data_IF_274820648104
#
_entry.id   IF_274820648104
#
_cell.length_a   1.000
_cell.length_b   1.000
_cell.length_c   1.000
_cell.angle_alpha   90.00
_cell.angle_beta   90.00
_cell.angle_gamma   90.00
#
_symmetry.space_group_name_H-M   'P 1'
#
loop_
_entity.id
_entity.type
_entity.pdbx_description
1 polymer ?
#
# COMPACT_ATOMS: atom_id res chain seq x y z
N UNK A 1 -16.53 -0.97 2.11
CA UNK A 1 -15.31 -2.28 1.82
C UNK A 1 -16.34 -3.25 1.60
N UNK A 2 -17.35 -3.72 2.64
CA UNK A 2 -17.74 -5.64 2.79
C UNK A 2 -18.35 -5.35 1.53
N UNK A 3 -18.74 -5.01 0.66
CA UNK A 3 -19.51 -4.92 -0.40
C UNK A 3 -18.64 -5.10 -1.69
N UNK A 4 -17.22 -5.10 -1.78
CA UNK A 4 -16.18 -5.45 -2.55
C UNK A 4 -16.18 -3.65 -3.44
N UNK A 5 -16.99 -2.99 -3.26
CA UNK A 5 -16.82 -1.80 -4.18
C UNK A 5 -16.51 -0.13 -3.76
N UNK A 6 -15.46 -0.34 -2.50
CA UNK A 6 -14.96 0.54 -2.26
C UNK A 6 -13.15 1.03 -3.10
N UNK A 7 -13.85 0.74 -4.13
CA UNK A 7 -12.27 1.29 -5.47
C UNK A 7 -11.78 2.67 -5.23
N UNK A 8 -10.63 3.04 -5.59
CA UNK A 8 -10.02 4.01 -5.57
C UNK A 8 -9.34 4.11 -6.73
N UNK A 9 -8.68 5.29 -7.35
CA UNK A 9 -8.31 5.72 -8.59
C UNK A 9 -6.75 6.07 -8.11
N UNK A 10 -5.96 6.11 -9.32
CA UNK A 10 -4.59 6.58 -9.63
C UNK A 10 -4.67 8.49 -10.07
N UNK A 11 -4.18 8.78 -9.34
CA UNK A 11 -4.97 10.36 -9.23
C UNK A 11 -5.92 10.52 -8.99
N UNK A 12 -6.16 12.34 -8.36
CA UNK A 12 -7.32 12.54 -8.63
C UNK A 12 -8.05 13.52 -9.73
N UNK A 13 -9.17 12.86 -10.30
CA UNK A 13 -9.88 13.38 -11.31
C UNK A 13 -10.50 15.02 -10.67
N UNK A 14 -11.28 15.40 -11.64
CA UNK A 14 -11.75 16.54 -10.94
C UNK A 14 -13.03 16.48 -10.32
N UNK A 15 -14.14 14.74 -10.79
CA UNK A 15 -15.43 14.91 -10.15
C UNK A 15 -15.40 13.91 -8.94
N UNK A 16 -16.86 13.44 -8.57
CA UNK A 16 -17.08 12.82 -7.49
C UNK A 16 -16.79 11.47 -7.84
N UNK A 17 -17.41 10.87 -9.17
CA UNK A 17 -17.73 9.91 -9.43
C UNK A 17 -16.22 8.90 -9.58
N UNK A 18 -16.41 7.68 -9.54
CA UNK A 18 -15.07 6.78 -9.94
C UNK A 18 -15.41 6.65 -11.43
N UNK A 19 -14.33 6.52 -11.90
CA UNK A 19 -14.11 6.52 -13.35
C UNK A 19 -13.28 5.20 -13.75
N UNK A 20 -13.91 3.94 -14.23
CA UNK A 20 -13.06 2.50 -13.91
C UNK A 20 -12.32 2.07 -14.89
N UNK A 21 -11.70 3.25 -15.86
CA UNK A 21 -10.73 3.46 -16.63
C UNK A 21 -9.62 3.86 -16.00
N UNK A 22 -10.17 4.57 -14.74
CA UNK A 22 -8.73 4.75 -14.09
C UNK A 22 -8.49 4.21 -12.41
N UNK A 23 -9.72 3.27 -12.04
CA UNK A 23 -9.42 2.30 -10.81
C UNK A 23 -7.67 1.59 -10.86
N UNK A 24 -7.15 2.02 -9.91
CA UNK A 24 -5.84 1.09 -9.44
C UNK A 24 -5.80 0.36 -8.85
N UNK A 25 -7.14 0.50 -7.47
CA UNK A 25 -6.95 -0.49 -6.44
C UNK A 25 -8.45 -0.47 -5.76
N UNK A 26 -8.35 -1.57 -4.77
CA UNK A 26 -10.26 -2.07 -3.63
C UNK A 26 -9.36 -2.49 -2.48
N UNK A 27 -10.11 -0.77 -1.83
CA UNK A 27 -9.89 -1.07 -0.44
C UNK A 27 -10.63 -2.26 0.39
N UNK A 28 -9.71 -3.24 0.85
CA UNK A 28 -10.01 -4.59 1.51
C UNK A 28 -10.29 -3.97 2.84
N UNK A 29 -9.29 -3.40 3.69
CA UNK A 29 -9.98 -3.12 5.01
C UNK A 29 -9.74 -1.24 5.50
N UNK A 30 -10.43 -0.88 6.30
CA UNK A 30 -10.18 0.42 6.74
C UNK A 30 -10.95 0.16 8.45
N UNK A 31 -9.98 1.03 9.21
CA UNK A 31 -10.26 1.21 10.71
C UNK A 31 -10.02 2.43 11.48
N UNK A 32 -9.93 2.72 12.49
CA UNK A 32 -9.43 4.00 13.29
C UNK A 32 -8.57 4.17 13.87
N UNK A 33 -7.69 3.97 14.38
CA UNK A 33 -6.43 4.31 15.19
C UNK A 33 -5.84 5.69 15.82
N UNK A 34 -6.81 5.85 17.15
CA UNK A 34 -6.51 7.00 17.59
C UNK A 34 -7.16 8.34 16.11
N UNK A 35 -5.97 9.49 16.45
CA UNK A 35 -6.83 10.19 15.15
C UNK A 35 -6.71 9.89 14.00
N UNK A 36 -5.91 8.57 13.45
CA UNK A 36 -6.20 8.47 11.66
C UNK A 36 -6.57 7.07 11.42
N UNK A 37 -6.69 7.09 10.76
CA UNK A 37 -7.46 5.79 9.56
C UNK A 37 -6.18 5.18 9.07
N UNK A 38 -5.90 4.17 9.15
CA UNK A 38 -5.20 2.74 8.85
C UNK A 38 -6.35 1.98 7.68
N UNK A 39 -5.69 1.58 6.74
CA UNK A 39 -6.62 0.95 5.73
C UNK A 39 -5.21 -0.12 4.55
N UNK A 40 -5.94 -1.15 4.13
CA UNK A 40 -5.12 -1.95 3.61
C UNK A 40 -5.75 -2.02 2.24
N UNK A 41 -5.39 -1.90 1.35
CA UNK A 41 -5.54 -1.93 -0.15
C UNK A 41 -4.95 -3.04 -1.34
N UNK A 42 -5.55 -3.63 -2.09
CA UNK A 42 -5.48 -4.64 -2.60
C UNK A 42 -5.31 -3.86 -4.33
N UNK A 43 -4.14 -3.65 -5.02
CA UNK A 43 -3.57 -3.37 -5.92
C UNK A 43 -4.63 -4.19 -7.37
N UNK A 44 -5.21 -3.72 -8.36
CA UNK A 44 -5.96 -4.26 -9.27
C UNK A 44 -4.90 -4.97 -10.32
N UNK A 45 -5.66 -5.27 -10.73
CA UNK A 45 -4.75 -5.98 -12.62
C UNK A 45 -5.10 -4.94 -13.91
N UNK A 46 -5.64 -3.56 -13.62
CA UNK A 46 -5.98 -2.84 -14.12
C UNK A 46 -5.04 -2.02 -14.60
N UNK A 47 -5.27 -1.13 -15.75
CA UNK A 47 -3.54 -0.87 -16.60
C UNK A 47 -3.11 0.48 -15.51
N UNK A 48 -3.81 0.82 -14.72
CA UNK A 48 -3.82 2.18 -13.82
C UNK A 48 -3.04 1.58 -11.94
N UNK A 49 -3.67 0.39 -11.91
CA UNK A 49 -3.05 -0.91 -11.35
C UNK A 49 -1.53 -1.33 -11.34
N UNK A 50 -1.36 -1.97 -12.76
CA UNK A 50 -0.02 -1.95 -12.71
C UNK A 50 0.79 -0.91 -12.82
N UNK A 51 0.36 0.39 -13.42
CA UNK A 51 1.27 1.62 -13.35
C UNK A 51 1.59 1.69 -11.78
N UNK A 52 0.81 1.79 -10.74
CA UNK A 52 0.65 1.57 -9.32
C UNK A 52 1.93 0.98 -8.65
N UNK A 53 2.00 -0.41 -9.20
CA UNK A 53 2.54 -1.93 -8.93
C UNK A 53 4.12 -1.20 -9.28
N UNK A 54 4.25 -1.21 -10.75
CA UNK A 54 5.43 -0.57 -11.09
C UNK A 54 5.90 0.28 -10.47
N UNK A 55 5.90 1.55 -9.91
CA UNK A 55 5.89 2.49 -9.24
C UNK A 55 6.29 2.43 -7.55
N UNK A 56 5.57 1.59 -6.99
CA UNK A 56 6.04 0.81 -5.90
C UNK A 56 7.17 -0.27 -5.59
N UNK A 57 7.03 -1.10 -6.51
CA UNK A 57 8.48 -1.92 -7.19
C UNK A 57 9.77 -0.68 -7.27
N UNK A 58 9.89 -0.19 -7.98
CA UNK A 58 10.79 0.26 -8.33
C UNK A 58 11.24 1.67 -6.86
N UNK A 59 10.39 1.85 -5.99
CA UNK A 59 10.64 2.42 -4.72
C UNK A 59 9.87 3.57 -5.02
N UNK A 60 9.28 4.48 -5.55
CA UNK A 60 8.55 5.34 -5.90
C UNK A 60 7.57 5.44 -4.07
N UNK A 61 7.66 6.29 -3.63
CA UNK A 61 7.00 6.79 -2.49
C UNK A 61 5.64 7.49 -3.06
N UNK A 62 4.52 6.84 -3.33
CA UNK A 62 3.05 7.21 -3.70
C UNK A 62 2.93 7.39 -2.49
N UNK A 63 1.43 8.04 -2.49
CA UNK A 63 0.57 9.16 -1.52
C UNK A 63 -1.11 8.47 -1.80
N UNK A 64 -1.68 8.43 -0.25
CA UNK A 64 -3.16 8.64 -0.85
C UNK A 64 -3.96 9.71 0.10
N UNK A 65 -4.93 9.84 -0.93
CA UNK A 65 -5.69 11.03 -0.06
C UNK A 65 -7.31 10.81 -0.53
N UNK A 66 -8.26 11.28 0.29
CA UNK A 66 -9.31 10.95 0.62
C UNK A 66 -9.89 12.06 -0.73
N UNK A 67 -11.47 11.72 -1.42
CA UNK A 67 -11.90 12.61 -2.29
C UNK A 67 -13.34 12.83 -1.72
N UNK A 68 -14.08 13.85 -1.94
CA UNK A 68 -15.22 14.27 -1.61
C UNK A 68 -15.89 15.61 -2.11
N UNK A 69 -17.36 15.82 -1.79
CA UNK A 69 -17.77 17.09 -1.79
C UNK A 69 -18.11 17.33 -0.03
N UNK A 70 -18.15 18.77 -0.32
CA UNK A 70 -18.81 19.30 0.66
C UNK A 70 -19.09 21.10 0.70
N UNK A 71 -19.48 21.78 1.65
CA UNK A 71 -19.25 22.97 1.55
C UNK A 71 -17.79 23.19 2.20
N UNK A 72 -17.15 24.82 2.06
CA UNK A 72 -16.18 25.05 2.69
C UNK A 72 -16.11 26.45 3.41
N UNK A 73 -16.07 26.60 4.22
CA UNK A 73 -15.96 27.59 5.16
C UNK A 73 -14.65 28.15 5.32
N UNK A 74 -13.96 29.45 5.33
CA UNK A 74 -12.91 30.36 5.94
C UNK A 74 -12.84 30.88 6.95
N UNK A 75 -12.15 30.34 7.97
CA UNK A 75 -11.90 31.35 9.22
C UNK A 75 -10.41 31.38 9.38
N UNK A 76 -9.87 32.67 9.49
CA UNK A 76 -8.94 32.96 9.91
C UNK A 76 -7.61 32.51 8.87
N UNK A 77 -7.96 32.21 7.60
CA UNK A 77 -7.08 32.13 6.87
C UNK A 77 -6.95 30.17 6.98
N UNK A 78 -7.85 29.58 7.70
CA UNK A 78 -8.07 28.42 7.23
C UNK A 78 -9.35 27.57 6.92
N UNK A 79 -9.23 26.91 5.59
CA UNK A 79 -10.70 26.11 5.35
C UNK A 79 -10.84 25.19 6.03
N UNK A 80 -12.32 25.07 6.51
CA UNK A 80 -12.97 23.86 7.08
C UNK A 80 -14.39 23.51 6.13
N UNK A 81 -13.93 22.29 6.50
CA UNK A 81 -15.14 21.02 5.59
C UNK A 81 -16.00 20.95 6.21
N UNK A 82 -17.30 21.09 5.88
CA UNK A 82 -18.77 21.61 6.10
C UNK A 82 -19.38 19.76 6.81
N UNK A 83 -20.44 19.66 7.47
CA UNK A 83 -21.09 18.95 7.98
C UNK A 83 -21.57 18.17 6.41
N UNK A 84 -22.06 18.63 5.45
CA UNK A 84 -22.93 18.08 4.09
C UNK A 84 -21.54 17.48 3.84
N UNK A 85 -20.56 16.94 4.46
CA UNK A 85 -19.60 16.78 3.17
C UNK A 85 -19.87 15.07 2.80
N UNK A 86 -19.63 14.71 1.61
CA UNK A 86 -19.98 13.14 1.24
C UNK A 86 -18.67 12.68 0.35
N UNK A 87 -17.95 11.58 1.13
CA UNK A 87 -17.15 11.03 0.83
C UNK A 87 -16.79 10.20 -0.77
N UNK A 88 -16.77 10.45 -1.53
CA UNK A 88 -16.57 10.02 -3.19
C UNK A 88 -16.04 8.89 -2.91
N UNK A 89 -14.52 8.44 -2.38
CA UNK A 89 -13.65 7.65 -2.25
C UNK A 89 -12.82 7.73 -0.94
N UNK A 90 -12.20 6.42 -0.33
CA UNK A 90 -11.49 6.59 1.36
C UNK A 90 -10.31 7.30 0.60
N UNK A 91 -10.06 6.84 -0.45
CA UNK A 91 -8.26 6.87 -0.33
C UNK A 91 -8.21 6.50 -2.06
N UNK A 92 -7.71 7.88 -3.02
CA UNK A 92 -7.08 7.57 -4.22
C UNK A 92 -5.50 7.53 -4.00
N UNK A 93 -5.05 6.85 -5.21
CA UNK A 93 -3.04 6.80 -4.65
C UNK A 93 -2.91 8.34 -5.93
N UNK A 94 -1.99 9.13 -5.08
CA UNK A 94 -1.63 10.36 -5.26
C UNK A 94 -0.18 10.33 -5.07
N UNK A 95 0.58 11.35 -6.16
CA UNK A 95 2.11 11.81 -6.17
C UNK A 95 2.28 12.54 -5.10
N UNK A 96 1.12 13.67 -4.46
CA UNK A 96 1.91 14.24 -3.33
C UNK A 96 0.42 14.56 -2.85
N UNK A 97 0.03 13.74 -1.23
CA UNK A 97 -1.22 14.05 -0.18
C UNK A 97 -1.20 14.92 0.49
N UNK A 98 -2.09 15.62 0.61
CA UNK A 98 -2.64 16.34 1.41
C UNK A 98 -2.53 16.13 3.49
N UNK A 99 -2.21 14.94 3.56
CA UNK A 99 -1.96 14.73 4.92
C UNK A 99 -0.33 14.09 4.53
N UNK A 100 0.36 15.00 5.39
CA UNK A 100 1.93 14.64 5.35
C UNK A 100 2.31 13.31 5.68
N UNK A 101 1.61 12.49 6.43
CA UNK A 101 2.05 11.06 6.42
C UNK A 101 1.02 10.12 5.93
N UNK A 102 0.49 10.13 5.03
CA UNK A 102 -0.50 9.56 4.24
C UNK A 102 0.14 8.86 3.25
N UNK A 103 1.27 7.82 3.43
CA UNK A 103 1.95 7.46 2.02
C UNK A 103 1.41 5.59 2.44
N UNK A 104 1.89 5.19 1.20
CA UNK A 104 1.77 3.70 1.03
C UNK A 104 3.01 3.04 0.99
N UNK A 105 2.92 1.73 1.72
CA UNK A 105 3.82 0.90 2.39
C UNK A 105 3.52 -0.15 1.29
N UNK A 106 4.26 -0.24 0.26
CA UNK A 106 4.15 -1.64 -0.58
C UNK A 106 4.28 -3.19 -0.20
N UNK A 107 3.47 -3.98 0.19
CA UNK A 107 3.48 -4.98 0.17
C UNK A 107 3.40 -5.90 -0.79
N UNK A 108 4.55 -6.80 -1.52
CA UNK A 108 4.45 -7.48 -2.51
C UNK A 108 3.86 -9.14 -2.02
N UNK A 109 2.98 -9.53 -2.77
CA UNK A 109 2.63 -10.90 -2.66
C UNK A 109 3.98 -11.82 -2.68
N UNK A 110 4.01 -12.99 -1.97
CA UNK A 110 5.10 -13.52 -1.39
C UNK A 110 5.90 -13.33 -0.91
N UNK A 111 6.14 -12.15 -0.03
CA UNK A 111 6.71 -11.50 1.03
C UNK A 111 6.43 -11.58 2.15
N UNK A 112 7.01 -12.10 3.44
CA UNK A 112 6.87 -11.70 4.49
C UNK A 112 7.22 -10.73 5.24
N UNK A 113 6.25 -9.85 5.86
CA UNK A 113 7.01 -8.45 6.26
C UNK A 113 6.46 -8.43 7.87
N UNK A 114 6.91 -7.93 8.43
CA UNK A 114 6.86 -7.57 10.17
C UNK A 114 7.31 -6.25 10.39
N UNK A 115 6.37 -5.50 11.31
CA UNK A 115 6.46 -4.44 11.71
C UNK A 115 7.89 -4.45 13.06
N UNK A 116 8.25 -3.79 12.60
CA UNK A 116 9.32 -3.47 13.27
C UNK A 116 9.62 -1.62 13.59
N UNK A 117 8.87 -1.12 15.01
CA UNK A 117 8.76 0.22 15.45
C UNK A 117 8.40 1.38 14.41
N UNK A 118 7.03 0.75 13.91
CA UNK A 118 6.19 1.58 12.85
C UNK A 118 6.95 1.77 11.34
N UNK A 119 7.74 0.97 11.15
CA UNK A 119 7.95 0.75 9.74
C UNK A 119 8.12 -0.57 8.93
N UNK A 120 7.99 -1.17 7.76
CA UNK A 120 7.32 -2.66 7.84
C UNK A 120 8.30 -2.83 7.02
N UNK A 121 9.13 -4.09 7.68
CA UNK A 121 10.70 -4.54 6.83
C UNK A 121 10.17 -5.56 6.23
N UNK A 122 10.95 -6.23 5.51
CA UNK A 122 11.52 -7.20 4.71
C UNK A 122 11.38 -8.98 5.88
N UNK A 123 10.86 -9.75 6.22
CA UNK A 123 11.22 -10.46 6.42
C UNK A 123 12.51 -11.59 6.28
N UNK A 124 13.24 -12.19 6.73
CA UNK A 124 14.81 -12.84 6.37
C UNK A 124 14.57 -13.83 5.00
N UNK A 125 13.52 -13.83 4.22
CA UNK A 125 13.30 -14.67 3.22
C UNK A 125 14.30 -14.23 2.04
N UNK A 126 14.54 -12.71 2.21
CA UNK A 126 15.40 -12.54 1.13
C UNK A 126 17.17 -12.54 1.52
N UNK A 127 17.52 -12.15 2.88
CA UNK A 127 18.53 -12.72 3.20
C UNK A 127 19.05 -13.98 2.93
N UNK A 128 18.10 -14.70 3.12
CA UNK A 128 18.26 -16.52 2.83
C UNK A 128 18.79 -16.57 1.58
N UNK A 129 18.07 -15.98 0.22
CA UNK A 129 17.92 -15.95 -0.89
C UNK A 129 19.12 -15.34 -1.35
N UNK A 130 19.53 -14.30 -0.95
CA UNK A 130 20.89 -13.64 -1.17
C UNK A 130 21.97 -14.58 -0.66
N UNK A 131 22.21 -15.17 0.34
CA UNK A 131 22.87 -15.96 0.88
C UNK A 131 23.06 -17.80 -0.19
N UNK A 132 21.70 -17.81 -0.71
CA UNK A 132 22.11 -18.77 -1.48
C UNK A 132 22.72 -18.48 -2.71
N UNK A 133 22.25 -17.33 -3.03
CA UNK A 133 22.96 -17.13 -4.40
C UNK A 133 24.48 -16.44 -4.22
N UNK A 134 24.61 -16.00 -3.48
CA UNK A 134 26.46 -15.91 -2.99
C UNK A 134 27.43 -16.83 -3.22
N UNK A 135 26.77 -18.33 -3.25
CA UNK A 135 27.54 -19.46 -2.78
C UNK A 135 28.18 -20.06 -4.22
N UNK A 136 29.09 -19.70 -4.52
CA UNK A 136 29.71 -19.92 -6.32
C UNK A 136 29.98 -21.47 -6.02
N UNK A 137 30.35 -22.66 -4.53
CA UNK A 137 30.57 -23.46 -4.78
C UNK A 137 29.41 -25.08 -4.69
N UNK A 138 29.12 -25.37 -5.48
CA UNK A 138 27.47 -26.27 -6.25
C UNK A 138 27.65 -27.32 -4.58
N UNK A 139 28.96 -27.79 -4.38
CA UNK A 139 29.05 -28.68 -3.49
C UNK A 139 28.12 -28.48 -1.94
N UNK A 140 29.23 -27.27 -1.52
CA UNK A 140 28.31 -26.02 -0.19
C UNK A 140 27.02 -26.13 -0.20
N UNK A 141 26.40 -26.06 -1.66
CA UNK A 141 25.42 -25.37 -1.70
C UNK A 141 24.01 -26.25 -1.59
N UNK A 142 24.36 -27.39 -1.85
CA UNK A 142 23.10 -28.97 -1.54
C UNK A 142 23.44 -28.45 -0.06
N UNK A 143 24.61 -29.00 0.88
CA UNK A 143 24.19 -28.72 2.45
C UNK A 143 23.95 -27.69 2.63
N UNK A 144 23.75 -26.68 2.32
CA UNK A 144 23.44 -25.17 2.81
C UNK A 144 22.12 -24.86 2.59
N UNK A 145 21.62 -25.69 1.78
CA UNK A 145 20.31 -25.41 1.15
C UNK A 145 19.76 -26.85 2.01
N UNK A 146 19.83 -27.83 2.51
CA UNK A 146 19.25 -28.83 3.57
C UNK A 146 19.33 -28.29 4.53
N UNK A 147 19.98 -27.69 5.18
CA UNK A 147 20.86 -26.63 6.68
C UNK A 147 19.60 -25.57 6.53
N UNK A 148 19.02 -24.83 5.98
CA UNK A 148 18.39 -23.82 5.87
C UNK A 148 17.42 -24.04 5.33
N UNK A 149 16.86 -25.41 4.65
CA UNK A 149 15.34 -25.49 4.23
C UNK A 149 15.02 -26.70 5.58
N UNK A 150 15.90 -27.24 6.80
CA UNK A 150 15.77 -27.55 8.07
C UNK A 150 15.37 -26.55 9.12
N UNK A 151 15.51 -25.40 8.78
CA UNK A 151 15.62 -24.18 9.70
C UNK A 151 14.22 -23.66 9.37
N UNK A 152 14.21 -23.49 8.04
CA UNK A 152 12.66 -22.99 7.62
C UNK A 152 11.57 -23.89 8.50
N UNK A 153 11.30 -25.23 8.12
CA UNK A 153 10.85 -25.77 9.10
C UNK A 153 10.45 -25.96 10.92
N UNK A 154 11.52 -25.34 10.66
CA UNK A 154 11.39 -25.62 12.30
C UNK A 154 10.71 -24.43 13.12
N UNK A 155 11.42 -23.08 12.30
CA UNK A 155 10.70 -21.57 12.70
C UNK A 155 9.36 -21.72 11.90
N UNK A 156 8.51 -22.25 11.57
CA UNK A 156 7.26 -22.87 11.40
C UNK A 156 6.28 -23.46 12.48
#
# INVERSE_FOLDING_TARGET
>A
VSKGRALGELGHPDGPQINLDRVSHKIVSLHQEGNNFMGKAQILKTPMGKIAESLLADGVKLGVSSRGMGSISQHEGVSYVGEDFMLATAADIVADPSAPDAFVNGVMEGKEWVWEGAVLREKQAEQIKRTINTLVDQRKLEEHKLALFSKFLRDL
#
